data_IF_493983131714
#
_entry.id   IF_493983131714
#
_cell.length_a   1.000
_cell.length_b   1.000
_cell.length_c   1.000
_cell.angle_alpha   90.00
_cell.angle_beta   90.00
_cell.angle_gamma   90.00
#
_symmetry.space_group_name_H-M   'P 1'
#
loop_
_entity.id
_entity.type
_entity.pdbx_description
1 polymer ?
#
# COMPACT_ATOMS: atom_id res chain seq x y z
N UNK A 1 25.68 -20.05 1.28
CA UNK A 1 25.36 -21.25 0.75
C UNK A 1 24.16 -21.01 -0.13
N UNK A 2 24.53 -21.73 -1.12
CA UNK A 2 23.20 -21.56 -2.83
C UNK A 2 21.71 -22.74 -2.15
N UNK A 3 20.85 -21.51 -2.81
CA UNK A 3 19.70 -21.78 -2.70
C UNK A 3 19.36 -22.59 -4.16
N UNK A 4 18.57 -24.44 -4.02
CA UNK A 4 18.26 -24.58 -4.98
C UNK A 4 17.37 -23.89 -6.17
N UNK A 5 17.63 -23.91 -7.19
CA UNK A 5 16.62 -23.71 -8.49
C UNK A 5 15.06 -23.26 -7.94
N UNK A 6 14.28 -24.62 -7.08
CA UNK A 6 13.68 -24.62 -7.00
C UNK A 6 13.04 -23.48 -5.95
N UNK A 7 13.78 -23.80 -4.61
CA UNK A 7 14.01 -22.63 -3.49
C UNK A 7 13.79 -20.95 -3.84
N UNK A 8 14.96 -21.24 -5.09
CA UNK A 8 14.80 -19.44 -5.20
C UNK A 8 13.50 -19.14 -6.49
N UNK A 9 12.75 -19.75 -7.09
CA UNK A 9 11.69 -19.67 -7.52
C UNK A 9 10.36 -19.33 -6.22
N UNK A 10 10.86 -20.35 -5.77
CA UNK A 10 9.66 -20.11 -4.35
C UNK A 10 9.87 -18.71 -3.68
N UNK A 11 11.10 -18.57 -3.43
CA UNK A 11 11.73 -17.37 -2.52
C UNK A 11 11.02 -16.15 -3.71
N UNK A 12 11.06 -16.08 -4.92
CA UNK A 12 11.02 -14.82 -5.41
C UNK A 12 9.57 -15.03 -5.97
N UNK A 13 9.02 -15.78 -5.68
CA UNK A 13 7.16 -15.66 -6.29
C UNK A 13 6.87 -15.28 -4.28
N UNK A 14 7.30 -16.02 -3.16
CA UNK A 14 6.59 -15.50 -2.51
C UNK A 14 6.53 -13.86 -2.03
N UNK A 15 7.62 -13.40 -2.37
CA UNK A 15 8.22 -11.68 -2.32
C UNK A 15 7.30 -11.10 -3.04
N UNK A 16 6.10 -11.55 -4.32
CA UNK A 16 5.35 -10.69 -4.81
C UNK A 16 4.37 -10.58 -4.04
N UNK A 17 3.70 -11.11 -3.33
CA UNK A 17 2.46 -11.35 -2.28
C UNK A 17 2.40 -11.68 -1.19
N UNK A 18 4.05 -12.28 -0.75
CA UNK A 18 3.63 -13.08 0.50
C UNK A 18 2.91 -14.21 0.97
N UNK A 19 2.69 -15.08 -0.24
CA UNK A 19 1.65 -15.81 0.04
C UNK A 19 2.56 -17.75 -0.17
N UNK A 20 2.66 -17.77 0.69
CA UNK A 20 3.37 -19.36 1.33
C UNK A 20 2.67 -20.16 0.37
N UNK A 21 1.64 -20.36 0.28
CA UNK A 21 1.03 -21.89 -0.55
C UNK A 21 0.91 -21.61 -2.32
N UNK A 22 0.56 -20.49 -2.69
CA UNK A 22 0.67 -20.23 -4.02
C UNK A 22 2.25 -20.32 -4.77
N UNK A 23 3.07 -19.68 -3.54
CA UNK A 23 4.55 -19.65 -4.20
C UNK A 23 5.26 -20.88 -4.28
N UNK A 24 4.68 -21.86 -3.27
CA UNK A 24 5.30 -23.47 -3.49
C UNK A 24 4.64 -23.89 -4.37
N UNK A 25 3.33 -23.86 -4.72
CA UNK A 25 2.67 -24.56 -6.13
C UNK A 25 3.38 -24.13 -7.10
N UNK A 26 3.86 -22.57 -7.79
CA UNK A 26 4.30 -22.44 -8.54
C UNK A 26 5.64 -23.30 -8.72
N UNK A 27 6.91 -23.37 -7.60
CA UNK A 27 7.71 -23.45 -7.38
C UNK A 27 8.03 -25.16 -7.57
N UNK A 28 6.86 -26.11 -7.03
CA UNK A 28 6.77 -27.38 -7.08
C UNK A 28 5.23 -28.00 -8.11
N UNK A 29 5.05 -27.66 -9.08
CA UNK A 29 4.25 -27.72 -9.99
C UNK A 29 3.06 -29.13 -10.15
N UNK A 30 3.75 -30.12 -9.34
CA UNK A 30 3.61 -31.23 -9.31
C UNK A 30 2.65 -31.78 -7.89
N UNK A 31 2.72 -30.51 -6.77
CA UNK A 31 1.77 -30.63 -5.65
C UNK A 31 0.76 -29.77 -5.93
N UNK A 32 -0.34 -30.03 -5.77
CA UNK A 32 -1.64 -29.47 -6.43
C UNK A 32 -2.50 -29.48 -4.97
N UNK A 33 -2.44 -29.98 -3.78
CA UNK A 33 -3.38 -30.35 -2.82
C UNK A 33 -2.64 -28.87 -1.88
N UNK A 34 -3.80 -28.14 -1.90
CA UNK A 34 -3.63 -26.89 -0.75
C UNK A 34 -2.72 -26.91 -0.05
N UNK A 35 -3.62 -27.85 0.95
CA UNK A 35 -2.96 -27.87 2.36
C UNK A 35 -1.21 -29.32 2.33
N UNK A 36 -0.74 -29.50 1.67
CA UNK A 36 0.38 -29.89 0.89
C UNK A 36 1.32 -29.09 0.86
N UNK A 37 1.08 -27.56 0.13
CA UNK A 37 1.71 -26.61 -0.40
C UNK A 37 1.68 -25.91 0.88
N UNK A 38 0.65 -25.51 1.53
CA UNK A 38 0.77 -24.81 2.79
C UNK A 38 1.83 -25.34 3.60
N UNK A 39 1.73 -26.25 4.24
CA UNK A 39 2.69 -27.40 5.05
C UNK A 39 4.14 -26.84 4.50
N UNK A 40 4.55 -27.38 3.60
CA UNK A 40 5.81 -27.33 2.62
C UNK A 40 6.15 -25.97 2.22
N UNK A 41 5.28 -25.15 2.02
CA UNK A 41 5.69 -23.57 1.79
C UNK A 41 6.26 -22.60 3.20
N UNK A 42 5.38 -23.38 4.43
CA UNK A 42 5.85 -22.96 6.05
C UNK A 42 6.92 -23.47 6.11
N UNK A 43 7.50 -25.14 6.42
CA UNK A 43 8.84 -25.28 6.00
C UNK A 43 9.36 -24.53 5.39
N UNK A 44 9.63 -24.08 4.62
CA UNK A 44 10.48 -23.72 3.35
C UNK A 44 10.53 -21.86 3.98
N UNK A 45 9.83 -21.52 4.50
CA UNK A 45 9.77 -19.82 5.38
C UNK A 45 10.95 -20.14 6.62
N UNK A 46 11.27 -21.45 7.23
CA UNK A 46 11.78 -21.63 8.31
C UNK A 46 13.31 -22.00 7.89
N UNK A 47 13.24 -22.21 6.65
CA UNK A 47 14.56 -22.86 5.79
C UNK A 47 15.65 -21.77 6.16
N UNK A 48 17.13 -21.67 6.62
CA UNK A 48 18.10 -20.55 6.88
C UNK A 48 18.41 -19.74 5.61
N UNK A 49 18.62 -20.95 4.07
CA UNK A 49 19.11 -20.16 3.53
C UNK A 49 17.86 -18.86 2.72
N UNK A 50 16.75 -19.76 2.60
CA UNK A 50 15.73 -19.35 2.24
C UNK A 50 15.03 -17.95 2.65
N UNK A 51 15.46 -18.22 4.04
CA UNK A 51 15.16 -16.74 5.16
C UNK A 51 16.18 -15.51 4.37
N UNK A 52 17.12 -16.20 4.66
CA UNK A 52 18.49 -15.12 3.94
C UNK A 52 18.55 -14.32 2.97
N UNK A 53 18.31 -15.31 1.77
CA UNK A 53 17.58 -14.77 0.42
C UNK A 53 16.87 -13.78 0.33
N UNK A 54 15.11 -14.34 1.36
CA UNK A 54 14.30 -13.13 1.28
C UNK A 54 14.85 -11.87 2.10
N UNK A 55 15.37 -11.97 3.19
CA UNK A 55 15.47 -10.78 3.88
C UNK A 55 16.70 -9.90 2.83
N UNK A 56 17.14 -10.27 2.71
CA UNK A 56 18.60 -9.86 1.17
C UNK A 56 17.88 -9.08 0.27
N UNK A 57 16.91 -9.58 -0.23
CA UNK A 57 15.87 -9.35 -1.61
C UNK A 57 15.18 -7.91 -0.88
N UNK A 58 14.56 -8.23 0.07
CA UNK A 58 13.57 -7.16 0.59
C UNK A 58 14.37 -6.04 1.09
N UNK A 59 15.42 -6.15 1.64
CA UNK A 59 16.55 -4.76 1.83
C UNK A 59 17.30 -4.24 0.69
N UNK A 60 17.51 -5.20 -0.15
CA UNK A 60 17.64 -4.34 -1.81
C UNK A 60 16.15 -3.49 -2.21
N UNK A 61 14.90 -4.04 -1.93
CA UNK A 61 13.62 -3.37 -2.50
C UNK A 61 13.59 -2.25 -1.56
N UNK A 62 13.91 -1.95 -0.45
CA UNK A 62 13.62 -0.66 0.77
C UNK A 62 14.39 0.12 0.33
N UNK A 63 16.29 0.11 0.04
CA UNK A 63 17.10 0.45 -0.45
C UNK A 63 16.75 1.31 -2.17
N UNK A 64 16.53 0.22 -3.12
CA UNK A 64 15.98 0.96 -4.38
C UNK A 64 14.82 1.84 -4.32
N UNK A 65 13.79 1.66 -3.51
CA UNK A 65 12.75 2.05 -3.51
C UNK A 65 12.73 3.48 -2.77
N UNK A 66 13.57 3.70 -1.54
CA UNK A 66 13.28 4.01 -0.02
C UNK A 66 11.88 4.67 0.69
N UNK A 67 11.22 3.13 0.35
CA UNK A 67 9.68 2.89 1.03
C UNK A 67 10.35 1.41 1.76
N UNK A 68 10.13 1.91 3.56
CA UNK A 68 10.29 0.90 4.11
C UNK A 68 8.68 0.69 4.57
N UNK A 69 8.38 -0.41 5.32
CA UNK A 69 7.26 -0.75 6.33
C UNK A 69 7.09 0.24 7.41
N UNK A 70 7.34 1.13 7.92
CA UNK A 70 7.36 2.19 8.34
C UNK A 70 6.74 3.04 7.85
N UNK A 71 7.50 3.60 6.80
CA UNK A 71 6.85 5.05 5.90
C UNK A 71 5.43 4.46 5.18
N UNK A 72 5.33 3.28 4.90
CA UNK A 72 3.56 3.03 4.35
C UNK A 72 3.10 2.98 5.66
N UNK A 73 3.18 2.57 6.83
CA UNK A 73 1.99 2.40 8.05
C UNK A 73 1.97 3.70 8.02
N UNK A 74 2.96 5.30 8.44
CA UNK A 74 3.02 6.14 8.71
C UNK A 74 1.89 7.23 7.38
N UNK A 75 1.86 6.52 6.49
CA UNK A 75 1.19 7.25 5.26
C UNK A 75 -0.56 7.03 5.34
N UNK A 76 -0.90 5.46 5.68
CA UNK A 76 -1.41 5.21 5.61
C UNK A 76 -2.22 5.32 6.81
N UNK A 77 -1.23 5.89 7.97
CA UNK A 77 -1.70 6.52 9.32
C UNK A 77 -2.64 7.83 9.40
N UNK A 78 -2.21 8.58 8.52
CA UNK A 78 -2.50 10.44 7.54
C UNK A 78 -3.57 10.02 7.09
N UNK A 79 -4.14 8.85 6.01
CA UNK A 79 -5.46 8.93 5.41
C UNK A 79 -6.09 8.15 6.96
N UNK A 80 -5.76 7.15 7.88
CA UNK A 80 -6.83 6.30 8.63
C UNK A 80 -7.11 7.38 9.37
N UNK A 81 -6.48 8.31 10.08
CA UNK A 81 -7.03 9.05 11.47
C UNK A 81 -7.03 10.89 10.74
N UNK A 82 -7.17 10.70 9.20
CA UNK A 82 -7.94 11.82 8.79
C UNK A 82 -8.94 12.63 9.33
N UNK A 83 -8.94 13.98 9.71
CA UNK A 83 -9.95 14.26 10.00
C UNK A 83 -10.85 15.23 9.20
N UNK A 84 -11.84 15.13 8.58
CA UNK A 84 -12.47 15.90 7.55
C UNK A 84 -12.61 17.35 7.48
N UNK A 85 -13.07 17.23 9.43
CA UNK A 85 -13.28 19.06 9.77
C UNK A 85 -12.03 20.29 9.16
N UNK A 86 -10.62 19.60 9.00
CA UNK A 86 -9.72 20.23 8.40
C UNK A 86 -9.45 20.57 6.95
N UNK A 87 -10.46 20.52 6.34
CA UNK A 87 -10.92 21.07 5.22
C UNK A 87 -11.96 22.18 5.36
N UNK A 88 -12.41 22.62 6.46
CA UNK A 88 -13.22 23.74 6.60
C UNK A 88 -12.92 25.17 7.45
N UNK A 89 -13.44 25.84 7.71
CA UNK A 89 -13.19 26.81 8.36
C UNK A 89 -13.88 27.03 9.07
N UNK A 90 -13.91 27.72 10.08
CA UNK A 90 -14.34 28.05 11.06
C UNK A 90 -15.68 28.36 10.93
N UNK A 91 -16.05 29.24 9.97
CA UNK A 91 -17.57 29.36 9.79
C UNK A 91 -18.18 28.02 8.66
N UNK A 92 -17.70 27.09 8.37
CA UNK A 92 -17.92 26.03 7.86
C UNK A 92 -18.11 26.08 6.45
N UNK A 93 -16.93 27.11 5.98
CA UNK A 93 -16.62 27.33 4.89
C UNK A 93 -15.18 26.00 4.07
N UNK A 94 -15.53 25.94 2.79
CA UNK A 94 -13.98 25.14 2.73
C UNK A 94 -12.97 25.66 2.62
N UNK A 95 -11.99 25.37 3.38
CA UNK A 95 -10.47 26.10 3.10
C UNK A 95 -10.10 26.14 1.54
N UNK A 96 -9.37 27.13 1.34
CA UNK A 96 -8.38 26.47 -0.14
C UNK A 96 -7.52 26.07 -0.19
N UNK A 97 -7.31 25.19 -1.25
CA UNK A 97 -6.63 24.30 -0.84
C UNK A 97 -4.90 24.09 -1.00
N UNK A 98 -4.89 25.63 -1.60
CA UNK A 98 -3.70 26.38 -1.23
C UNK A 98 -3.14 26.73 0.52
N UNK A 99 -3.82 26.67 1.66
CA UNK A 99 -3.93 26.93 2.64
C UNK A 99 -3.99 25.63 3.55
N UNK A 100 -3.65 24.29 2.78
CA UNK A 100 -3.83 22.69 3.32
C UNK A 100 -2.66 22.31 4.15
N UNK A 101 -2.39 21.86 4.83
CA UNK A 101 -1.34 20.94 5.31
C UNK A 101 -1.00 20.07 3.97
N UNK A 102 0.27 19.90 3.86
CA UNK A 102 0.93 18.57 3.10
C UNK A 102 -0.19 17.11 3.05
N UNK A 103 -0.31 17.07 4.24
CA UNK A 103 -0.53 16.01 4.97
C UNK A 103 -2.17 16.03 4.08
N UNK A 104 -3.04 16.75 4.83
CA UNK A 104 -4.15 16.86 4.53
C UNK A 104 -4.80 16.88 2.96
N UNK A 105 -3.49 17.58 2.51
CA UNK A 105 -3.94 17.71 0.52
C UNK A 105 -3.73 16.12 0.31
N UNK A 106 -3.47 15.53 0.49
CA UNK A 106 -2.44 13.98 0.33
C UNK A 106 -3.09 13.32 0.34
N UNK A 107 -4.85 13.31 1.44
CA UNK A 107 -5.53 12.73 1.66
C UNK A 107 -7.02 13.03 0.50
N UNK A 108 -6.69 14.12 -0.02
CA UNK A 108 -7.99 14.38 -1.64
C UNK A 108 -7.44 13.50 -2.38
N UNK A 109 -8.89 12.41 -2.84
CA UNK A 109 -9.00 11.56 -3.87
C UNK A 109 -9.65 12.70 -5.31
N UNK A 110 -10.47 13.45 -4.63
CA UNK A 110 -11.21 14.47 -6.04
C UNK A 110 -11.60 15.29 -5.38
N UNK A 111 -11.77 16.10 -6.19
CA UNK A 111 -12.74 17.55 -6.22
C UNK A 111 -13.52 18.24 -6.71
N UNK A 112 -15.01 18.33 -6.38
CA UNK A 112 -15.81 18.90 -7.76
C UNK A 112 -16.03 20.23 -6.98
N UNK A 113 -15.86 21.23 -8.12
CA UNK A 113 -16.38 22.18 -7.53
C UNK A 113 -17.56 22.66 -8.47
N UNK A 114 -18.52 23.07 -7.50
CA UNK A 114 -19.81 23.54 -8.67
C UNK A 114 -20.10 24.93 -8.17
N UNK A 115 -20.20 26.25 -9.26
CA UNK A 115 -20.59 27.29 -8.94
C UNK A 115 -22.30 27.86 -8.99
N UNK A 116 -22.79 28.16 -8.37
CA UNK A 116 -24.13 28.88 -8.36
C UNK A 116 -24.62 30.18 -8.12
N UNK A 117 -25.19 30.72 -8.73
CA UNK A 117 -25.61 32.15 -8.54
C UNK A 117 -27.28 32.10 -8.76
N UNK A 118 -27.81 32.81 -7.13
CA UNK A 118 -29.21 32.73 -6.70
C UNK A 118 -29.40 34.05 -6.82
N UNK A 119 -30.80 34.16 -7.31
CA UNK A 119 -31.38 35.31 -7.69
C UNK A 119 -31.48 35.27 -9.56
N UNK A 120 -32.16 36.38 -10.22
CA UNK A 120 -32.51 36.37 -11.39
C UNK A 120 -32.13 38.01 -12.00
N UNK A 121 -31.39 38.15 -13.26
CA UNK A 121 -30.96 38.96 -13.96
C UNK A 121 -29.59 39.46 -12.83
N UNK A 122 -29.65 41.21 -13.30
CA UNK A 122 -28.39 41.71 -12.30
C UNK A 122 -28.01 41.28 -10.97
N UNK A 123 -29.30 40.86 -9.70
CA UNK A 123 -29.40 40.66 -8.19
C UNK A 123 -28.80 39.19 -8.46
N UNK A 124 -27.57 38.47 -9.10
CA UNK A 124 -27.20 37.43 -9.14
C UNK A 124 -25.93 37.32 -8.17
N UNK A 125 -26.25 36.30 -6.96
CA UNK A 125 -25.06 36.45 -5.93
C UNK A 125 -24.41 34.60 -6.39
N UNK A 126 -23.15 35.07 -6.29
CA UNK A 126 -22.58 33.73 -5.84
C UNK A 126 -22.58 32.94 -4.52
N UNK A 127 -23.02 31.67 -4.80
CA UNK A 127 -23.57 30.52 -3.69
C UNK A 127 -22.37 30.04 -3.75
#
# INVERSE_FOLDING_TARGET
MALTPKQKIFADEYLIDLNATRAYKVAYPKVRKDESARVNGSKLLTNTNVVAYIDERMKEREKRTEITQDRVLQELAKLGFFDIRKLFDDSGKPVDISMLDDDTAACIAGLEVVDYFEGAGEDKEFV
#
